data_IF_889900948183
#
_entry.id   IF_889900948183
#
_cell.length_a   1.000
_cell.length_b   1.000
_cell.length_c   1.000
_cell.angle_alpha   90.00
_cell.angle_beta   90.00
_cell.angle_gamma   90.00
#
_symmetry.space_group_name_H-M   'P 1'
#
loop_
_entity.id
_entity.type
_entity.pdbx_description
1 polymer ?
#
# COMPACT_ATOMS: atom_id res chain seq x y z
N UNK A 1 -2.94 3.25 12.14
CA UNK A 1 -2.49 3.48 10.80
C UNK A 1 -3.52 4.24 10.30
N UNK A 2 -2.73 5.75 9.43
CA UNK A 2 -3.11 6.39 8.89
C UNK A 2 -2.67 5.98 7.42
N UNK A 3 -3.46 5.83 6.17
CA UNK A 3 -2.92 5.69 4.71
C UNK A 3 -3.54 6.64 4.04
N UNK A 4 -2.28 7.32 3.40
CA UNK A 4 -2.67 8.38 2.23
C UNK A 4 -2.22 8.31 0.53
N UNK A 5 -3.07 8.48 0.04
CA UNK A 5 -2.61 8.39 -1.79
C UNK A 5 -3.63 8.30 -2.49
N UNK A 6 -3.64 7.45 -3.51
CA UNK A 6 -4.41 6.93 -5.02
C UNK A 6 -4.23 5.51 -4.37
N UNK A 7 -5.40 5.01 -4.22
CA UNK A 7 -5.01 3.65 -4.08
C UNK A 7 -5.25 2.61 -5.48
N UNK A 8 -5.96 3.12 -6.45
CA UNK A 8 -6.56 2.50 -7.87
C UNK A 8 -4.90 2.80 -8.68
N UNK A 9 -4.01 3.45 -7.91
CA UNK A 9 -3.02 3.55 -8.76
C UNK A 9 -1.59 2.90 -8.01
N UNK A 10 -2.02 2.50 -7.08
CA UNK A 10 -1.13 1.74 -5.78
C UNK A 10 -0.22 2.84 -5.60
N UNK A 11 -0.56 3.92 -5.42
CA UNK A 11 0.25 5.11 -4.90
C UNK A 11 -0.03 5.56 -3.32
N UNK A 12 0.16 5.27 -2.46
CA UNK A 12 -0.14 5.33 -1.24
C UNK A 12 1.00 5.42 0.06
N UNK A 13 1.10 6.31 1.06
CA UNK A 13 1.76 6.05 1.83
C UNK A 13 1.25 5.68 3.10
N UNK A 14 1.87 4.96 4.45
CA UNK A 14 1.70 4.63 5.68
C UNK A 14 2.18 5.05 6.40
N UNK A 15 1.05 5.90 7.26
CA UNK A 15 1.61 6.76 8.56
C UNK A 15 1.20 6.06 9.97
N UNK A 16 2.60 5.99 11.15
CA UNK A 16 1.84 5.17 12.60
C UNK A 16 2.70 7.05 13.39
N UNK A 17 1.54 7.39 14.09
CA UNK A 17 2.00 8.49 15.11
C UNK A 17 2.58 9.59 14.31
N UNK A 18 1.89 9.66 13.13
CA UNK A 18 2.40 10.58 11.89
C UNK A 18 3.76 10.63 11.59
N UNK A 19 4.48 9.16 12.14
CA UNK A 19 5.49 9.11 11.39
C UNK A 19 5.47 7.93 10.18
N UNK A 20 6.22 8.32 9.17
CA UNK A 20 6.18 7.40 8.09
C UNK A 20 6.61 6.15 8.34
N UNK A 21 5.97 5.00 7.55
CA UNK A 21 6.76 3.69 7.97
C UNK A 21 6.40 2.42 6.53
N UNK A 22 5.65 3.12 5.58
CA UNK A 22 5.59 2.44 4.27
C UNK A 22 5.52 3.33 3.20
N UNK A 23 5.52 3.06 2.17
CA UNK A 23 5.27 3.61 1.16
C UNK A 23 5.04 2.37 -0.01
N UNK A 24 3.81 2.84 -0.68
CA UNK A 24 3.75 1.76 -1.99
C UNK A 24 3.55 2.77 -2.74
N UNK A 25 4.26 2.19 -4.32
CA UNK A 25 4.79 2.80 -5.39
C UNK A 25 4.19 1.46 -6.58
N UNK A 26 3.40 1.86 -7.92
CA UNK A 26 3.54 1.39 -9.25
C UNK A 26 5.06 0.90 -9.44
N UNK A 27 5.76 0.14 -9.79
CA UNK A 27 6.84 0.10 -10.66
C UNK A 27 7.07 -0.20 -11.99
N UNK A 28 7.32 1.05 -12.29
CA UNK A 28 7.36 1.84 -13.68
C UNK A 28 8.50 1.34 -14.29
N UNK A 29 8.96 0.11 -13.99
CA UNK A 29 9.88 -0.74 -14.91
C UNK A 29 9.16 -2.27 -15.44
N UNK A 30 8.17 -3.00 -15.16
CA UNK A 30 7.79 -4.28 -15.16
C UNK A 30 6.27 -3.99 -16.10
N UNK A 31 5.80 -4.36 -17.35
CA UNK A 31 4.68 -4.59 -17.82
C UNK A 31 4.05 -5.54 -16.97
N UNK A 32 3.65 -5.32 -16.01
CA UNK A 32 2.82 -6.32 -15.17
C UNK A 32 2.31 -5.37 -13.85
N UNK A 33 0.68 -5.69 -13.37
CA UNK A 33 0.28 -4.97 -12.59
C UNK A 33 1.30 -5.21 -10.79
N UNK A 34 2.45 -5.10 -10.94
CA UNK A 34 3.84 -5.32 -9.99
C UNK A 34 3.69 -3.73 -8.88
N UNK A 35 2.94 -3.61 -8.10
CA UNK A 35 3.60 -2.71 -7.02
C UNK A 35 4.51 -3.15 -6.29
N UNK A 36 5.46 -2.27 -5.91
CA UNK A 36 6.13 -2.04 -4.65
C UNK A 36 6.30 -1.85 -3.25
N UNK A 37 6.24 -2.61 -2.25
CA UNK A 37 6.07 -2.15 -0.76
C UNK A 37 7.39 -1.65 -0.35
N UNK A 38 7.63 -0.56 -0.16
CA UNK A 38 9.05 -0.01 0.37
C UNK A 38 8.45 0.15 2.10
N UNK A 39 9.04 -0.46 3.20
CA UNK A 39 8.73 -0.66 4.77
C UNK A 39 10.28 0.36 5.09
N UNK A 40 9.93 1.61 5.99
CA UNK A 40 10.55 1.88 6.36
C UNK A 40 10.61 2.59 8.10
N UNK A 41 11.72 2.53 8.64
CA UNK A 41 11.38 2.59 9.85
C UNK A 41 11.12 1.27 10.97
N UNK A 42 10.64 1.25 11.78
CA UNK A 42 10.45 0.70 12.80
C UNK A 42 8.81 -0.21 12.76
N UNK A 43 8.49 -0.42 11.84
CA UNK A 43 6.87 -0.99 11.81
C UNK A 43 7.10 -2.51 11.89
N UNK A 44 6.31 -3.01 12.38
CA UNK A 44 6.33 -4.66 12.09
C UNK A 44 5.69 -4.77 10.50
N UNK A 45 6.53 -5.85 9.90
CA UNK A 45 6.04 -5.97 8.40
C UNK A 45 4.85 -6.82 7.86
N UNK A 46 4.72 -7.50 9.00
CA UNK A 46 3.15 -7.86 9.21
C UNK A 46 1.98 -7.06 8.97
N UNK A 47 2.14 -6.03 10.11
CA UNK A 47 0.98 -4.95 9.85
C UNK A 47 0.93 -4.37 8.68
N UNK A 48 2.04 -3.81 7.88
CA UNK A 48 2.01 -3.28 6.70
C UNK A 48 1.67 -4.06 5.55
N UNK A 49 1.88 -5.47 5.50
CA UNK A 49 1.64 -6.39 4.60
C UNK A 49 -0.06 -6.24 4.97
N UNK A 50 -0.64 -6.60 5.88
CA UNK A 50 -2.22 -7.06 6.19
C UNK A 50 -2.56 -5.83 6.12
N UNK A 51 -2.23 -4.57 6.13
CA UNK A 51 -3.15 -3.86 5.75
C UNK A 51 -3.35 -3.56 4.38
N UNK A 52 -1.87 -3.56 3.29
CA UNK A 52 -1.78 -3.65 1.66
C UNK A 52 -2.95 -4.56 1.15
N UNK A 53 -2.83 -5.86 1.91
CA UNK A 53 -3.71 -7.02 1.41
C UNK A 53 -5.33 -6.71 1.45
N UNK A 54 -5.82 -6.01 2.40
CA UNK A 54 -7.08 -5.49 3.47
C UNK A 54 -7.77 -3.90 1.84
N UNK A 55 -6.69 -3.11 1.99
CA UNK A 55 -6.43 -2.33 0.67
C UNK A 55 -6.85 -2.79 -1.14
N UNK A 56 -5.93 -4.42 -1.03
CA UNK A 56 -6.15 -4.78 -2.52
C UNK A 56 -7.69 -5.40 -2.58
N UNK A 57 -8.17 -5.98 -1.68
CA UNK A 57 -9.26 -6.62 -1.28
C UNK A 57 -10.58 -5.90 -1.63
N UNK A 58 -10.47 -4.92 -0.74
CA UNK A 58 -11.68 -4.07 -1.16
C UNK A 58 -12.19 -3.35 -3.09
N UNK A 59 -10.22 -3.01 -3.30
CA UNK A 59 -10.49 -2.15 -4.89
C UNK A 59 -10.92 -3.82 -5.46
N UNK A 60 -10.22 -5.08 -5.48
CA UNK A 60 -10.98 -5.90 -6.14
C UNK A 60 -12.84 -6.25 -5.91
N UNK A 61 -13.14 -5.55 -4.76
CA UNK A 61 -14.59 -5.88 -4.61
C UNK A 61 -15.28 -4.61 -5.33
N UNK A 62 -14.96 -3.85 -5.30
CA UNK A 62 -15.71 -2.64 -5.78
C UNK A 62 -15.43 -2.83 -7.28
N UNK A 63 -14.43 -3.47 -7.64
CA UNK A 63 -14.59 -3.48 -9.59
C UNK A 63 -15.39 -4.53 -9.56
N UNK A 64 -16.09 -5.75 -8.83
CA UNK A 64 -17.05 -6.46 -8.95
C UNK A 64 -18.53 -6.36 -8.69
N UNK A 65 -18.45 -4.95 -8.75
CA UNK A 65 -19.87 -4.39 -8.57
C UNK A 65 -20.46 -3.25 -9.72
#
# INVERSE_FOLDING_TARGET
MRIFGNFVEHDYRMEVNKVQVAQVHRKWVSIRDQFGVSITGNADPRMVIGAVIAIEHEEVTERRH
#
